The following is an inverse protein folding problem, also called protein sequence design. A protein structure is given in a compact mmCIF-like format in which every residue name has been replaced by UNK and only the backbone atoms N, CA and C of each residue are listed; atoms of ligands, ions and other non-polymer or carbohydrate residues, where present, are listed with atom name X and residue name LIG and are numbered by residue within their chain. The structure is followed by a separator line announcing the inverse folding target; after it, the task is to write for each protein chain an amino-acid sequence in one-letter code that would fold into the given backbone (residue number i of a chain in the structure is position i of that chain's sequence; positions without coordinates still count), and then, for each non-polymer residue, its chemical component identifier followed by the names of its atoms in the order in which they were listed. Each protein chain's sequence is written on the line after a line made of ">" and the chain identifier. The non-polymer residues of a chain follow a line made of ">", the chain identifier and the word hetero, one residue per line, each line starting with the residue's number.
data_IF_755519870536
#
_entry.id   IF_755519870536
#
_cell.length_a   1.000
_cell.length_b   1.000
_cell.length_c   1.000
_cell.angle_alpha   90.00
_cell.angle_beta   90.00
_cell.angle_gamma   90.00
#
_symmetry.space_group_name_H-M   'P 1'
#
loop_
_entity.id
_entity.type
_entity.pdbx_description
1 polymer ?
#
# COMPACT_ATOMS: atom_id res chain seq x y z
N UNK A 1 -11.46 -21.96 -7.40
CA UNK A 1 -11.56 -20.78 -8.23
C UNK A 1 -12.75 -20.45 -9.27
N UNK A 2 -13.40 -19.21 -9.23
CA UNK A 2 -14.99 -19.20 -9.62
C UNK A 2 -15.16 -17.72 -10.06
N UNK A 3 -15.83 -17.77 -11.56
CA UNK A 3 -15.70 -15.71 -11.66
C UNK A 3 -16.91 -15.80 -10.68
N UNK A 4 -16.33 -14.39 -9.94
CA UNK A 4 -16.86 -13.44 -8.85
C UNK A 4 -18.59 -12.93 -9.69
N UNK A 5 -19.53 -12.72 -9.05
CA UNK A 5 -20.65 -11.71 -9.31
C UNK A 5 -21.54 -12.88 -10.18
N UNK A 6 -21.61 -13.65 -10.16
CA UNK A 6 -22.39 -14.98 -10.85
C UNK A 6 -23.75 -15.21 -9.53
N UNK A 7 -24.77 -15.30 -10.24
CA UNK A 7 -26.21 -15.65 -9.80
C UNK A 7 -25.86 -17.01 -8.93
N UNK A 8 -25.06 -18.17 -9.49
CA UNK A 8 -24.81 -19.53 -9.05
C UNK A 8 -24.61 -19.90 -7.67
N UNK A 9 -25.04 -20.85 -7.36
CA UNK A 9 -24.27 -21.04 -5.54
C UNK A 9 -22.78 -20.98 -5.14
N UNK A 10 -21.76 -21.61 -5.87
CA UNK A 10 -20.03 -21.40 -5.68
C UNK A 10 -20.10 -19.91 -5.77
N UNK A 11 -20.39 -19.15 -7.17
CA UNK A 11 -20.14 -17.43 -6.61
C UNK A 11 -20.38 -16.75 -5.55
N UNK A 12 -21.54 -16.91 -5.39
CA UNK A 12 -22.24 -16.53 -3.97
C UNK A 12 -21.19 -16.70 -2.51
N UNK A 13 -20.77 -18.03 -2.77
CA UNK A 13 -20.10 -18.87 -1.50
C UNK A 13 -19.04 -17.83 -1.19
N UNK A 14 -18.32 -17.93 -2.43
CA UNK A 14 -16.94 -17.61 -2.61
C UNK A 14 -16.86 -15.63 -2.51
N UNK A 15 -17.49 -15.46 -2.72
CA UNK A 15 -18.26 -13.49 -2.67
C UNK A 15 -18.21 -13.34 -0.93
N UNK A 16 -19.28 -14.39 -0.21
CA UNK A 16 -19.21 -14.22 1.72
C UNK A 16 -17.83 -14.44 1.91
N UNK A 17 -17.28 -15.44 1.26
CA UNK A 17 -15.78 -15.51 2.09
C UNK A 17 -15.04 -14.44 1.55
N UNK A 18 -15.19 -14.24 0.79
CA UNK A 18 -14.27 -12.96 0.56
C UNK A 18 -14.61 -11.45 1.36
N UNK A 19 -15.70 -11.39 1.88
CA UNK A 19 -16.63 -10.26 2.60
C UNK A 19 -16.38 -10.40 3.97
N UNK A 20 -15.68 -11.64 4.19
CA UNK A 20 -16.08 -12.77 5.41
C UNK A 20 -14.38 -11.86 6.50
N UNK A 21 -13.75 -12.16 5.30
CA UNK A 21 -11.71 -11.77 5.18
C UNK A 21 -12.01 -10.39 5.63
N UNK A 22 -12.40 -9.80 4.73
CA UNK A 22 -12.19 -8.38 4.81
C UNK A 22 -12.93 -7.70 5.95
N UNK A 23 -13.47 -8.38 6.75
CA UNK A 23 -14.46 -7.72 7.76
C UNK A 23 -13.07 -8.24 9.01
N UNK A 24 -12.50 -9.50 9.33
CA UNK A 24 -11.82 -9.77 9.71
C UNK A 24 -10.20 -9.25 9.94
N UNK A 25 -10.02 -9.06 8.39
CA UNK A 25 -8.52 -7.77 8.40
C UNK A 25 -8.83 -6.59 9.03
N UNK A 26 -10.29 -5.84 8.97
CA UNK A 26 -10.80 -4.77 9.13
C UNK A 26 -10.65 -4.20 10.57
N UNK A 27 -10.88 -5.37 11.60
CA UNK A 27 -10.98 -5.82 12.86
C UNK A 27 -9.66 -5.67 13.20
N UNK A 28 -8.26 -6.52 12.75
CA UNK A 28 -7.21 -6.85 12.63
C UNK A 28 -6.71 -5.52 13.46
N UNK A 29 -6.61 -4.83 12.08
CA UNK A 29 -5.45 -3.46 11.57
C UNK A 29 -6.68 -2.28 12.46
N UNK A 30 -7.83 -2.44 12.60
CA UNK A 30 -8.99 -1.34 13.42
C UNK A 30 -8.53 -0.20 12.18
N UNK A 31 -9.62 -0.88 10.91
CA UNK A 31 -9.97 -0.12 9.67
C UNK A 31 -11.25 0.64 10.07
N UNK A 32 -11.56 1.86 9.21
CA UNK A 32 -12.57 2.30 9.65
C UNK A 32 -13.72 1.40 8.95
N UNK A 33 -13.42 0.66 7.87
CA UNK A 33 -14.20 0.06 7.21
C UNK A 33 -14.05 -0.98 6.07
N UNK A 34 -14.51 -2.53 6.49
CA UNK A 34 -13.26 -3.67 5.15
C UNK A 34 -13.94 -3.30 4.12
N UNK A 35 -14.49 -1.96 3.58
CA UNK A 35 -14.42 -1.63 2.23
C UNK A 35 -12.60 -1.03 2.18
N UNK A 36 -12.32 -0.81 2.72
CA UNK A 36 -10.82 -0.02 2.49
C UNK A 36 -9.56 -1.48 2.28
N UNK A 37 -10.40 -2.36 3.07
CA UNK A 37 -8.95 -3.79 2.54
C UNK A 37 -9.05 -4.09 1.42
N UNK A 38 -7.57 -3.91 0.84
CA UNK A 38 -7.72 -4.51 -0.33
C UNK A 38 -6.65 -6.20 -0.61
N UNK A 39 -7.01 -7.21 -1.23
CA UNK A 39 -6.47 -8.18 -1.16
C UNK A 39 -5.66 -8.46 -2.52
N UNK A 40 -4.22 -9.46 -2.68
CA UNK A 40 -3.25 -8.94 -3.48
C UNK A 40 -2.23 -9.41 -3.21
N UNK A 41 -1.43 -9.81 -4.66
CA UNK A 41 -0.22 -10.56 -4.11
C UNK A 41 0.93 -10.89 -2.74
N UNK A 42 1.19 -9.32 -2.77
CA UNK A 42 2.27 -9.22 -1.86
C UNK A 42 2.55 -8.08 -1.43
N UNK A 43 3.07 -7.37 -0.33
CA UNK A 43 3.26 -5.77 0.02
C UNK A 43 3.82 -4.75 -0.94
N UNK A 44 5.05 -5.53 -1.86
CA UNK A 44 5.80 -4.95 -2.38
C UNK A 44 5.05 -4.28 -4.13
N UNK A 45 3.98 -5.23 -4.44
CA UNK A 45 2.84 -5.13 -5.27
C UNK A 45 1.97 -4.08 -4.52
N UNK A 46 1.54 -4.16 -3.54
CA UNK A 46 0.72 -3.24 -3.29
C UNK A 46 1.51 -1.84 -3.01
N UNK A 47 2.16 -2.13 -2.40
CA UNK A 47 3.38 -0.31 -2.40
C UNK A 47 3.51 0.00 -3.30
N UNK A 48 4.14 -0.70 -4.80
CA UNK A 48 4.35 -0.24 -6.21
C UNK A 48 2.64 0.33 -6.67
N UNK A 49 1.47 -0.49 -6.69
CA UNK A 49 0.55 0.39 -6.89
C UNK A 49 0.36 1.49 -6.80
N UNK A 50 -0.21 1.71 -5.25
CA UNK A 50 -0.10 3.09 -4.22
C UNK A 50 0.63 4.21 -5.26
N UNK A 51 2.00 3.65 -5.27
CA UNK A 51 3.39 4.93 -5.16
C UNK A 51 2.66 5.36 -6.77
N UNK A 52 2.69 4.49 -7.76
CA UNK A 52 2.00 4.87 -9.33
C UNK A 52 1.02 6.11 -9.13
N UNK A 53 -0.72 5.54 -8.40
CA UNK A 53 -1.65 6.18 -8.22
C UNK A 53 -1.14 7.63 -7.82
N UNK A 54 -0.53 7.48 -6.30
CA UNK A 54 0.04 9.15 -5.90
C UNK A 54 1.07 9.89 -6.87
N UNK A 55 1.94 8.85 -7.65
CA UNK A 55 2.63 9.30 -8.53
C UNK A 55 1.60 10.25 -9.44
N UNK A 56 0.73 10.04 -9.94
CA UNK A 56 0.20 11.01 -11.30
C UNK A 56 -0.85 12.19 -10.23
N UNK A 57 -0.59 12.15 -9.04
CA UNK A 57 -0.96 13.42 -8.38
C UNK A 57 -0.10 14.03 -7.68
N UNK A 58 1.19 13.98 -7.76
CA UNK A 58 2.02 14.47 -7.89
C UNK A 58 2.25 16.05 -8.38
N UNK A 59 2.64 17.09 -8.08
CA UNK A 59 2.99 18.41 -8.45
C UNK A 59 4.20 18.46 -8.29
N UNK A 60 4.99 19.78 -8.96
CA UNK A 60 6.21 19.91 -9.48
C UNK A 60 7.38 20.53 -7.81
N UNK A 61 6.29 20.56 -6.74
CA UNK A 61 6.50 21.37 -5.35
C UNK A 61 6.49 20.39 -4.20
N UNK A 62 5.57 19.13 -4.18
CA UNK A 62 5.50 17.65 -3.97
C UNK A 62 6.81 17.16 -3.83
N UNK A 63 7.47 16.79 -2.07
CA UNK A 63 8.39 15.80 -2.01
C UNK A 63 7.50 14.97 -1.48
N UNK A 64 8.49 13.41 -1.36
CA UNK A 64 8.06 12.36 -0.75
C UNK A 64 9.30 11.90 0.26
N UNK A 65 8.67 12.22 1.71
CA UNK A 65 9.74 11.42 2.58
C UNK A 65 9.95 10.08 2.60
N UNK A 66 11.41 9.57 2.52
CA UNK A 66 11.49 7.92 2.36
C UNK A 66 12.77 7.94 3.42
N UNK A 67 13.07 6.86 4.37
CA UNK A 67 14.05 6.52 5.16
C UNK A 67 15.04 5.37 5.19
N UNK A 68 16.07 5.66 5.34
CA UNK A 68 17.05 4.52 5.32
C UNK A 68 16.88 3.32 6.39
N UNK A 69 15.97 3.29 6.97
CA UNK A 69 15.54 2.05 7.79
C UNK A 69 14.27 0.96 7.03
N UNK A 70 13.91 1.48 6.28
CA UNK A 70 12.95 0.86 5.18
C UNK A 70 13.55 -0.14 4.77
N UNK A 71 12.32 -1.35 4.24
CA UNK A 71 13.41 -2.80 3.32
C UNK A 71 12.79 -1.94 2.13
N UNK A 72 14.06 -2.60 1.11
CA UNK A 72 14.23 -1.76 -0.05
C UNK A 72 13.42 -1.83 -1.18
N UNK A 73 11.94 -2.77 -1.14
CA UNK A 73 10.93 -2.97 -1.41
C UNK A 73 9.75 -2.34 -1.16
N UNK A 74 10.12 -1.11 0.04
CA UNK A 74 9.06 0.16 -0.04
C UNK A 74 9.93 1.24 -0.38
N UNK A 75 10.71 1.49 -0.68
CA UNK A 75 11.86 2.52 -0.85
C UNK A 75 12.05 2.60 -2.46
N UNK A 76 12.21 1.71 -3.04
CA UNK A 76 12.77 1.35 -4.58
C UNK A 76 11.38 1.99 -5.12
N UNK A 77 10.21 1.60 -4.88
CA UNK A 77 8.89 1.93 -5.43
C UNK A 77 8.31 3.30 -5.54
N UNK A 78 9.02 4.12 -4.31
CA UNK A 78 8.77 5.40 -4.76
C UNK A 78 9.72 6.00 -5.07
N UNK A 79 11.43 5.32 -5.10
CA UNK A 79 12.62 6.43 -6.03
C UNK A 79 12.32 6.12 -7.59
N UNK A 80 11.31 4.90 -7.88
CA UNK A 80 10.78 4.81 -9.58
C UNK A 80 9.92 6.39 -10.23
N UNK A 81 9.55 6.73 -9.33
CA UNK A 81 8.57 8.21 -9.68
C UNK A 81 9.48 9.29 -10.02
N UNK A 82 11.17 9.55 -9.55
CA UNK A 82 12.25 10.22 -10.09
C UNK A 82 11.90 10.50 -11.92
N UNK A 83 11.92 9.39 -12.44
CA UNK A 83 11.33 9.65 -13.79
C UNK A 83 10.36 10.71 -13.95
N UNK A 84 9.32 10.42 -13.19
CA UNK A 84 7.90 11.50 -13.00
C UNK A 84 8.34 12.64 -12.73
N UNK A 85 9.68 13.32 -11.92
CA UNK A 85 9.91 14.08 -11.50
C UNK A 85 9.37 14.40 -9.63
N UNK A 86 9.22 13.43 -9.57
CA UNK A 86 8.97 13.14 -7.92
C UNK A 86 10.28 13.55 -7.12
N UNK A 87 10.55 14.37 -6.25
CA UNK A 87 11.69 15.19 -5.08
C UNK A 87 11.15 13.92 -4.08
N UNK A 88 13.04 13.38 -3.21
CA UNK A 88 12.79 13.10 -2.02
C UNK A 88 13.23 13.49 -0.87
N UNK A 89 12.91 13.58 0.28
CA UNK A 89 13.66 13.59 1.59
C UNK A 89 13.72 12.30 2.14
N UNK A 90 15.70 12.00 2.52
CA UNK A 90 15.53 11.70 3.18
C UNK A 90 15.75 11.25 4.84
N UNK A 91 14.45 10.74 5.71
CA UNK A 91 14.65 10.35 7.05
C UNK A 91 15.74 9.57 7.29
N UNK A 92 17.00 10.27 7.26
CA UNK A 92 18.34 9.09 7.62
C UNK A 92 17.95 8.90 9.40
N UNK A 93 18.13 7.71 9.78
CA UNK A 93 18.48 7.03 11.34
C UNK A 93 19.79 7.21 11.67
N UNK A 94 20.02 8.13 13.08
CA UNK A 94 21.23 8.23 13.10
C UNK A 94 21.69 7.77 14.64
N UNK A 95 22.95 7.67 14.68
CA UNK A 95 24.14 6.72 15.15
C UNK A 95 23.45 5.37 16.28
N UNK A 96 22.05 6.21 16.98
CA UNK A 96 21.99 5.84 18.06
C UNK A 96 20.83 4.93 17.55
N UNK A 97 20.77 4.60 16.42
CA UNK A 97 19.77 3.51 15.69
C UNK A 97 18.13 3.75 15.43
N UNK A 98 18.01 5.54 16.01
CA UNK A 98 16.58 6.01 15.70
C UNK A 98 16.37 7.12 14.49
N UNK A 99 15.14 7.37 14.39
CA UNK A 99 14.77 8.15 13.48
C UNK A 99 13.94 9.90 14.78
N UNK A 100 14.52 10.91 14.75
CA UNK A 100 14.24 11.89 15.44
C UNK A 100 13.31 12.59 14.69
N UNK A 101 11.99 13.22 14.96
CA UNK A 101 11.37 14.20 14.86
C UNK A 101 11.56 15.50 14.02
N UNK A 102 13.14 16.02 15.47
CA UNK A 102 13.43 17.43 15.60
C UNK A 102 14.49 17.30 14.74
#
# INVERSE_FOLDING_TARGET
>A
NVQRGGRYGRSVTVDQSVADARTSVALLINAYSPAEICFGMNATSFIRLVSLGIGQMLQERDEIVITDMDHDANIATWLALESAGAKFKWWRMREDGNLHVD
#
